data_IF_644950609433
#
_entry.id   IF_644950609433
#
_cell.length_a   1.000
_cell.length_b   1.000
_cell.length_c   1.000
_cell.angle_alpha   90.00
_cell.angle_beta   90.00
_cell.angle_gamma   90.00
#
_symmetry.space_group_name_H-M   'P 1'
#
loop_
_entity.id
_entity.type
_entity.pdbx_description
1 polymer ?
#
# COMPACT_ATOMS: atom_id res chain seq x y z
N UNK A 1 -19.04 -7.21 -13.16
CA UNK A 1 -18.87 -6.80 -12.42
C UNK A 1 -19.77 -7.33 -11.34
N UNK A 2 -18.66 -7.35 -10.15
CA UNK A 2 -19.29 -7.91 -8.74
C UNK A 2 -19.18 -7.07 -7.76
N UNK A 3 -20.66 -6.62 -7.70
CA UNK A 3 -21.13 -5.94 -6.34
C UNK A 3 -20.64 -6.35 -4.94
N UNK A 4 -20.11 -5.75 -3.76
CA UNK A 4 -19.56 -5.72 -2.89
C UNK A 4 -20.82 -5.52 -1.49
N UNK A 5 -21.70 -4.72 -2.36
CA UNK A 5 -22.59 -3.67 -0.93
C UNK A 5 -23.45 -4.58 0.16
N UNK A 6 -23.95 -5.78 -0.29
CA UNK A 6 -24.72 -6.85 0.20
C UNK A 6 -24.10 -7.46 1.17
N UNK A 7 -22.79 -7.56 0.85
CA UNK A 7 -21.64 -8.50 1.46
C UNK A 7 -21.25 -7.92 2.71
N UNK A 8 -21.10 -6.38 2.14
CA UNK A 8 -20.13 -5.77 3.02
C UNK A 8 -21.41 -5.15 4.41
N UNK A 9 -22.98 -5.03 3.79
CA UNK A 9 -24.36 -4.81 4.94
C UNK A 9 -23.97 -5.93 5.80
N UNK A 10 -24.29 -7.55 5.14
CA UNK A 10 -23.99 -8.38 5.68
C UNK A 10 -22.64 -8.64 7.35
N UNK A 11 -21.95 -8.21 6.67
CA UNK A 11 -20.74 -8.10 7.49
C UNK A 11 -20.92 -7.72 8.85
N UNK A 12 -21.54 -6.22 8.36
CA UNK A 12 -21.60 -5.02 9.74
C UNK A 12 -23.15 -5.99 10.62
N UNK A 13 -23.92 -6.22 9.78
CA UNK A 13 -25.24 -7.03 10.50
C UNK A 13 -24.93 -7.85 11.63
N UNK A 14 -23.78 -8.70 11.07
CA UNK A 14 -23.32 -9.89 12.31
C UNK A 14 -22.44 -9.10 13.36
N UNK A 15 -21.49 -8.01 12.46
CA UNK A 15 -20.83 -7.70 14.01
C UNK A 15 -21.32 -6.27 14.45
N UNK A 16 -22.43 -5.74 14.45
CA UNK A 16 -23.46 -5.04 15.17
C UNK A 16 -23.60 -4.96 16.59
N UNK A 17 -23.76 -6.15 17.15
CA UNK A 17 -23.44 -6.65 18.36
C UNK A 17 -21.89 -6.51 19.29
N UNK A 18 -21.24 -6.17 18.35
CA UNK A 18 -19.57 -6.13 18.70
C UNK A 18 -19.31 -5.01 18.62
N UNK A 19 -19.33 -4.05 17.81
CA UNK A 19 -19.20 -2.71 17.41
C UNK A 19 -20.43 -1.83 18.27
N UNK A 20 -20.90 -2.22 19.18
CA UNK A 20 -21.83 -1.62 20.02
C UNK A 20 -21.21 -0.15 20.59
N UNK A 21 -21.93 1.00 20.07
CA UNK A 21 -20.97 2.52 21.15
C UNK A 21 -19.55 2.73 20.36
N UNK A 22 -18.97 2.37 19.27
CA UNK A 22 -17.99 2.64 18.35
C UNK A 22 -18.06 3.53 16.80
N UNK A 23 -17.29 4.38 17.28
CA UNK A 23 -17.67 4.95 15.62
C UNK A 23 -16.92 4.37 14.70
N UNK A 24 -17.21 4.77 13.49
CA UNK A 24 -16.62 4.20 12.55
C UNK A 24 -15.43 4.36 12.12
N UNK A 25 -14.43 3.67 11.81
CA UNK A 25 -13.13 3.63 11.40
C UNK A 25 -12.51 2.72 10.18
N UNK A 26 -10.89 2.68 10.16
CA UNK A 26 -10.41 2.02 9.10
C UNK A 26 -11.13 0.22 9.39
N UNK A 27 -11.95 -0.37 10.54
CA UNK A 27 -12.12 -1.64 10.78
C UNK A 27 -13.52 -2.38 9.61
N UNK A 28 -14.32 -1.09 9.29
CA UNK A 28 -15.24 -1.22 8.15
C UNK A 28 -14.61 -1.08 6.85
N UNK A 29 -13.60 -0.16 6.76
CA UNK A 29 -12.99 0.29 5.74
C UNK A 29 -12.32 -1.46 5.25
N UNK A 30 -11.53 -1.77 5.98
CA UNK A 30 -11.24 -3.28 6.18
C UNK A 30 -11.79 -4.21 5.74
N UNK A 31 -13.01 -4.27 5.94
CA UNK A 31 -13.98 -5.36 5.45
C UNK A 31 -14.14 -5.43 4.31
N UNK A 32 -14.81 -4.53 3.62
CA UNK A 32 -14.97 -4.11 1.98
C UNK A 32 -13.72 -4.81 1.46
N UNK A 33 -12.05 -4.38 1.90
CA UNK A 33 -10.98 -4.71 1.53
C UNK A 33 -11.06 -6.44 1.21
N UNK A 34 -11.15 -6.97 2.55
CA UNK A 34 -11.08 -8.26 2.81
C UNK A 34 -12.05 -9.10 1.71
N UNK A 35 -13.47 -8.40 1.31
CA UNK A 35 -14.67 -8.69 0.89
C UNK A 35 -13.81 -9.23 -0.43
N UNK A 36 -13.35 -8.24 -0.99
CA UNK A 36 -13.16 -8.09 -2.40
C UNK A 36 -12.01 -9.35 -2.59
N UNK A 37 -10.65 -9.03 -1.59
CA UNK A 37 -9.73 -10.47 -1.46
C UNK A 37 -10.21 -11.93 -1.74
N UNK A 38 -11.39 -11.61 -1.01
CA UNK A 38 -12.06 -12.94 -0.72
C UNK A 38 -12.59 -13.66 -2.06
N UNK A 39 -13.36 -12.63 -2.91
CA UNK A 39 -13.86 -12.72 -3.88
C UNK A 39 -13.04 -13.21 -5.15
N UNK A 40 -11.89 -12.79 -5.09
CA UNK A 40 -10.71 -13.11 -6.35
C UNK A 40 -9.89 -14.39 -6.17
N UNK A 41 -9.72 -14.57 -4.70
CA UNK A 41 -9.70 -15.87 -4.88
C UNK A 41 -10.37 -16.85 -4.67
N UNK A 42 -11.47 -16.68 -4.50
CA UNK A 42 -12.47 -17.53 -4.78
C UNK A 42 -12.33 -18.12 -6.17
N UNK A 43 -12.86 -16.74 -6.94
CA UNK A 43 -12.18 -17.04 -8.72
C UNK A 43 -11.47 -18.02 -9.10
N UNK A 44 -10.17 -17.26 -8.26
CA UNK A 44 -8.44 -18.19 -8.42
C UNK A 44 -9.01 -19.19 -8.42
N UNK A 45 -9.18 -20.00 -7.30
CA UNK A 45 -9.46 -21.43 -6.69
C UNK A 45 -10.00 -22.29 -7.83
N UNK A 46 -11.38 -21.50 -8.62
CA UNK A 46 -12.29 -21.96 -9.00
C UNK A 46 -11.69 -22.22 -10.46
N UNK A 47 -10.83 -21.66 -11.27
CA UNK A 47 -10.30 -21.50 -12.61
C UNK A 47 -8.77 -21.38 -12.92
N UNK A 48 -7.89 -21.46 -11.26
CA UNK A 48 -6.86 -22.13 -11.83
C UNK A 48 -6.19 -20.66 -11.69
N UNK A 49 -6.44 -19.31 -11.43
CA UNK A 49 -5.52 -18.29 -12.05
C UNK A 49 -4.86 -17.95 -11.03
N UNK A 50 -4.00 -16.94 -11.47
CA UNK A 50 -3.05 -16.45 -10.28
C UNK A 50 -3.29 -14.74 -10.27
N UNK A 51 -3.96 -14.54 -8.64
CA UNK A 51 -4.41 -12.84 -8.23
C UNK A 51 -2.74 -12.43 -8.24
N UNK A 52 -2.93 -11.68 -9.04
CA UNK A 52 -2.16 -10.66 -9.24
C UNK A 52 -2.34 -9.50 -8.01
N UNK A 53 -1.73 -9.18 -6.92
CA UNK A 53 -1.81 -7.68 -5.87
C UNK A 53 -1.32 -6.71 -6.40
N UNK A 54 -1.43 -5.54 -6.28
CA UNK A 54 -1.34 -4.39 -6.93
C UNK A 54 -0.59 -3.48 -5.86
N UNK A 55 -0.59 -3.35 -4.46
CA UNK A 55 0.35 -2.51 -3.79
C UNK A 55 1.99 -2.32 -4.32
N UNK A 56 2.12 -1.29 -4.35
CA UNK A 56 3.39 -0.59 -4.68
C UNK A 56 4.26 -0.42 -3.33
N UNK A 57 5.38 -0.38 -3.47
CA UNK A 57 6.94 -0.22 -2.58
C UNK A 57 6.52 0.85 -1.13
N UNK A 58 5.81 2.02 -1.86
CA UNK A 58 5.44 3.05 -1.26
C UNK A 58 4.61 2.75 -0.07
N UNK A 59 3.11 2.22 -0.76
CA UNK A 59 2.10 1.93 0.15
C UNK A 59 2.66 0.59 1.08
N UNK A 60 3.28 -0.11 0.97
CA UNK A 60 3.71 -1.52 1.17
C UNK A 60 5.25 -0.70 2.65
N UNK A 61 5.36 -0.33 2.15
CA UNK A 61 6.59 0.96 3.31
C UNK A 61 6.23 0.74 4.65
N UNK A 62 4.68 1.89 4.54
CA UNK A 62 4.17 2.26 5.85
C UNK A 62 2.84 1.75 6.05
N UNK A 63 2.47 0.72 5.50
CA UNK A 63 1.82 -0.29 5.92
C UNK A 63 0.13 -0.14 5.47
N UNK A 64 -0.21 1.16 4.42
CA UNK A 64 -0.59 2.02 4.07
C UNK A 64 -1.82 0.62 2.91
N UNK A 65 -1.96 -0.56 3.64
CA UNK A 65 -2.42 -2.08 2.61
C UNK A 65 -3.27 -2.53 4.12
N UNK A 66 -4.39 -3.69 3.50
CA UNK A 66 -5.20 -3.96 4.38
C UNK A 66 -4.66 -5.59 4.26
N UNK A 67 -4.28 -6.27 5.06
CA UNK A 67 -4.18 -7.60 5.48
C UNK A 67 -5.07 -8.15 5.16
N UNK A 68 -4.74 -9.08 4.08
CA UNK A 68 -5.82 -9.84 3.38
C UNK A 68 -7.24 -9.56 2.43
N UNK A 69 -6.42 -8.20 2.55
CA UNK A 69 -7.53 -7.37 1.26
C UNK A 69 -6.95 -7.37 0.51
N UNK A 70 -6.31 -6.11 -0.04
CA UNK A 70 -5.64 -5.89 -1.15
C UNK A 70 -4.18 -6.66 -1.34
N UNK A 71 -3.50 -7.06 -0.42
CA UNK A 71 -2.83 -7.87 -0.11
C UNK A 71 -2.75 -9.26 -0.27
N UNK A 72 -4.29 -9.85 -0.31
CA UNK A 72 -4.55 -11.14 -1.14
C UNK A 72 -4.21 -11.54 -2.13
N UNK A 73 -3.02 -12.05 -2.88
CA UNK A 73 -2.78 -13.26 -4.00
C UNK A 73 -1.38 -13.62 -3.80
N UNK A 74 -1.18 -14.27 -5.12
CA UNK A 74 0.14 -15.10 -5.06
C UNK A 74 1.45 -14.03 -5.44
N UNK A 75 0.99 -13.28 -6.06
CA UNK A 75 2.20 -12.34 -6.58
C UNK A 75 1.77 -11.11 -7.05
N UNK A 76 3.10 -9.90 -6.68
CA UNK A 76 2.90 -8.52 -6.66
C UNK A 76 3.92 -7.99 -7.90
N UNK A 77 3.18 -7.64 -8.55
CA UNK A 77 4.28 -7.41 -9.69
C UNK A 77 4.91 -5.57 -9.31
N UNK A 78 3.86 -4.89 -8.24
CA UNK A 78 4.20 -3.48 -8.43
C UNK A 78 5.81 -3.62 -6.75
N UNK A 79 5.58 -4.56 -6.41
CA UNK A 79 5.63 -4.81 -4.50
C UNK A 79 7.36 -3.90 -4.48
N UNK A 80 8.22 -3.73 -5.65
CA UNK A 80 9.16 -2.93 -5.57
C UNK A 80 9.78 -2.01 -6.07
N UNK A 81 8.29 -1.56 -7.03
CA UNK A 81 8.11 -0.43 -7.30
C UNK A 81 7.53 1.25 -6.64
N UNK A 82 8.51 2.04 -6.40
CA UNK A 82 7.87 3.56 -5.62
C UNK A 82 6.84 4.09 -6.58
N UNK A 83 5.75 4.67 -5.65
CA UNK A 83 4.57 5.25 -6.11
C UNK A 83 5.13 6.31 -7.22
N UNK A 84 5.62 7.15 -7.45
CA UNK A 84 6.42 8.06 -8.66
C UNK A 84 7.27 7.68 -9.52
N UNK A 85 7.51 6.17 -9.24
CA UNK A 85 8.12 5.17 -11.00
C UNK A 85 6.38 4.32 -11.40
N UNK A 86 5.81 4.18 -10.48
CA UNK A 86 4.34 3.52 -11.04
C UNK A 86 3.97 4.57 -11.93
N UNK A 87 3.47 5.97 -11.73
CA UNK A 87 3.34 7.01 -12.74
C UNK A 87 4.24 6.96 -14.07
N UNK A 88 5.46 7.15 -13.62
CA UNK A 88 6.49 7.11 -14.51
C UNK A 88 6.81 5.82 -15.72
N UNK A 89 6.01 4.87 -15.03
CA UNK A 89 5.99 3.66 -15.71
C UNK A 89 4.30 3.89 -16.41
N UNK A 90 3.48 4.20 -16.12
CA UNK A 90 2.21 4.60 -16.76
C UNK A 90 2.56 5.26 -18.28
N UNK A 91 3.15 6.67 -17.90
CA UNK A 91 3.31 6.84 -18.63
C UNK A 91 4.27 6.62 -19.93
N UNK A 92 4.99 5.80 -19.51
CA UNK A 92 5.95 5.41 -20.49
C UNK A 92 5.25 4.48 -21.29
N UNK A 93 4.64 3.98 -20.68
CA UNK A 93 3.71 2.50 -21.49
C UNK A 93 2.30 2.75 -22.49
N UNK A 94 2.06 4.19 -22.00
CA UNK A 94 1.34 4.81 -22.88
C UNK A 94 1.66 6.02 -24.33
N UNK A 95 3.07 6.73 -23.80
CA UNK A 95 3.82 6.45 -25.08
C UNK A 95 4.33 5.51 -25.94
N UNK A 96 4.65 4.53 -25.76
CA UNK A 96 4.82 3.68 -26.51
C UNK A 96 4.01 2.76 -27.91
N UNK A 97 2.58 3.30 -27.40
CA UNK A 97 1.48 2.79 -28.03
C UNK A 97 1.19 4.14 -29.44
N UNK A 98 0.51 3.24 -30.26
CA UNK A 98 0.04 4.36 -31.56
C UNK A 98 -1.07 5.73 -30.98
N UNK A 99 -1.28 6.77 -31.81
CA UNK A 99 -1.81 8.08 -31.09
C UNK A 99 -3.19 6.94 -31.20
N UNK A 100 -3.82 6.22 -31.36
CA UNK A 100 -5.19 5.46 -31.43
C UNK A 100 -5.17 4.69 -30.29
N UNK A 101 -4.06 4.40 -29.72
CA UNK A 101 -4.40 3.36 -28.49
C UNK A 101 -4.18 3.45 -27.09
N UNK A 102 -4.82 4.74 -26.42
CA UNK A 102 -4.75 4.70 -24.67
C UNK A 102 -5.05 3.84 -24.17
N UNK A 103 -4.04 2.93 -23.62
CA UNK A 103 -3.70 1.67 -22.52
C UNK A 103 -4.42 2.41 -21.31
N UNK A 104 -4.01 3.29 -20.86
CA UNK A 104 -4.28 3.50 -19.24
C UNK A 104 -4.62 4.88 -19.64
N UNK A 105 -5.92 5.20 -19.01
CA UNK A 105 -6.61 6.40 -19.46
C UNK A 105 -6.48 7.65 -18.34
N UNK A 106 -5.96 8.42 -19.48
CA UNK A 106 -5.32 9.53 -18.70
C UNK A 106 -5.62 10.17 -17.37
N UNK A 107 -7.32 10.24 -16.95
CA UNK A 107 -8.02 10.49 -15.82
C UNK A 107 -7.47 9.97 -15.01
N UNK A 108 -6.99 8.65 -15.14
CA UNK A 108 -6.50 7.58 -14.14
C UNK A 108 -4.95 7.95 -12.98
N UNK A 109 -4.17 8.90 -14.07
CA UNK A 109 -3.17 9.54 -14.13
C UNK A 109 -2.89 10.61 -13.60
N UNK A 110 -3.69 11.67 -13.94
CA UNK A 110 -4.49 12.52 -13.21
C UNK A 110 -5.52 13.03 -11.66
N UNK A 111 -5.69 11.73 -11.69
CA UNK A 111 -6.61 11.76 -10.30
C UNK A 111 -5.59 11.72 -9.48
N UNK A 112 -5.98 12.31 -8.02
CA UNK A 112 -5.07 12.35 -6.89
C UNK A 112 -5.50 11.12 -6.90
N UNK A 113 -4.34 10.13 -5.88
CA UNK A 113 -4.20 8.74 -4.95
C UNK A 113 -4.87 8.91 -3.82
N UNK A 114 -6.14 7.85 -3.69
CA UNK A 114 -7.40 7.42 -3.26
C UNK A 114 -7.39 6.14 -2.89
N UNK A 115 -7.27 5.49 -1.47
CA UNK A 115 -8.42 3.79 -1.68
C UNK A 115 -9.63 3.54 -2.22
N UNK A 116 -10.58 5.00 -2.34
CA UNK A 116 -11.93 4.60 -2.62
C UNK A 116 -12.76 3.93 -1.27
N UNK A 117 -12.02 3.61 0.07
CA UNK A 117 -13.50 2.81 0.91
C UNK A 117 -13.84 3.78 1.32
N UNK A 118 -14.04 5.47 1.91
CA UNK A 118 -15.28 6.02 2.32
C UNK A 118 -15.26 7.29 0.89
N UNK A 119 -16.13 8.00 1.54
CA UNK A 119 -16.37 9.25 0.55
C UNK A 119 -15.16 10.57 1.16
N UNK A 120 -15.03 11.31 0.25
CA UNK A 120 -13.93 12.00 0.04
C UNK A 120 -12.40 11.67 0.66
N UNK A 121 -12.23 10.05 0.73
CA UNK A 121 -10.67 10.35 1.11
C UNK A 121 -9.76 9.82 0.40
N UNK A 122 -8.75 10.91 0.87
CA UNK A 122 -7.25 10.93 0.04
C UNK A 122 -6.23 10.12 0.93
N UNK A 123 -5.17 9.69 0.38
CA UNK A 123 -3.87 9.07 1.02
C UNK A 123 -3.26 10.40 1.73
N UNK A 124 -3.39 11.28 1.62
CA UNK A 124 -2.89 12.40 1.79
C UNK A 124 -3.59 12.84 2.88
N UNK A 125 -4.55 12.33 3.47
CA UNK A 125 -5.44 12.55 4.45
C UNK A 125 -4.00 12.27 6.07
N UNK A 126 -3.63 11.19 5.73
CA UNK A 126 -2.50 10.22 6.47
C UNK A 126 -1.20 10.26 6.12
N UNK A 127 -0.86 10.30 4.84
CA UNK A 127 0.69 10.24 4.48
C UNK A 127 1.09 11.69 4.04
N UNK A 128 2.73 11.63 3.87
CA UNK A 128 3.14 13.09 3.03
C UNK A 128 2.72 12.87 1.64
N UNK A 129 2.35 13.91 0.84
CA UNK A 129 2.73 13.51 -1.16
C UNK A 129 3.70 12.57 -0.82
N UNK A 130 3.53 11.65 -2.24
CA UNK A 130 4.24 10.59 -2.54
C UNK A 130 5.50 11.01 -2.61
N UNK A 131 6.28 12.11 -3.52
CA UNK A 131 7.56 12.61 -4.15
C UNK A 131 8.04 12.39 -3.07
N UNK A 132 7.58 13.26 -1.33
CA UNK A 132 8.16 12.98 -0.54
C UNK A 132 8.48 12.22 0.81
N UNK A 133 7.37 10.86 0.21
CA UNK A 133 7.31 10.03 0.84
C UNK A 133 8.65 8.83 0.80
N UNK A 134 8.28 8.90 -1.20
CA UNK A 134 9.54 8.02 -2.06
C UNK A 134 10.79 8.64 -1.50
N UNK A 135 11.48 9.61 -1.69
CA UNK A 135 12.43 10.26 -1.49
C UNK A 135 13.24 9.69 0.01
N UNK A 136 11.83 10.00 1.33
CA UNK A 136 12.08 9.47 2.58
C UNK A 136 12.25 7.93 2.99
N UNK A 137 11.70 6.95 2.03
CA UNK A 137 11.86 5.58 1.98
C UNK A 137 12.90 5.00 1.45
N UNK A 138 13.84 5.70 0.04
CA UNK A 138 14.58 5.64 -0.33
C UNK A 138 15.91 5.45 0.34
N UNK A 139 15.96 6.95 0.96
CA UNK A 139 16.91 7.29 1.66
C UNK A 139 16.97 6.36 3.16
N UNK A 140 16.13 5.71 3.74
CA UNK A 140 15.70 5.40 5.31
C UNK A 140 15.95 3.72 4.95
N UNK A 141 14.90 3.52 3.93
CA UNK A 141 15.42 2.04 3.75
C UNK A 141 16.13 1.72 2.30
N UNK A 142 16.26 2.46 1.28
CA UNK A 142 17.13 1.43 0.69
C UNK A 142 18.76 1.99 0.35
N UNK A 143 19.30 2.90 1.33
CA UNK A 143 20.74 3.93 1.31
C UNK A 143 20.57 4.05 2.72
N UNK A 144 20.02 2.99 3.97
CA UNK A 144 20.39 2.79 5.27
C UNK A 144 20.74 4.04 6.21
N UNK A 145 20.41 4.96 5.74
CA UNK A 145 20.55 6.29 6.39
C UNK A 145 20.10 6.76 7.31
N UNK A 146 20.84 7.01 8.64
CA UNK A 146 20.11 7.28 9.96
C UNK A 146 19.68 8.80 9.47
N UNK A 147 18.08 8.84 10.72
CA UNK A 147 17.51 9.63 9.97
C UNK A 147 17.85 11.47 10.64
N UNK A 148 19.07 11.36 11.47
CA UNK A 148 19.92 12.80 11.50
C UNK A 148 20.27 13.53 10.25
N UNK A 149 20.78 12.52 9.26
CA UNK A 149 20.94 12.47 7.29
C UNK A 149 19.79 13.14 6.60
N UNK A 150 18.36 12.09 7.33
CA UNK A 150 17.56 12.44 6.62
C UNK A 150 17.02 14.24 6.88
N UNK A 151 17.09 14.29 8.29
CA UNK A 151 16.85 15.81 8.50
C UNK A 151 17.72 16.89 7.96
N UNK A 152 19.23 16.49 7.91
CA UNK A 152 20.24 17.21 7.20
C UNK A 152 19.47 17.27 5.77
N UNK A 153 19.58 16.33 5.26
CA UNK A 153 18.99 16.73 3.21
C UNK A 153 17.67 17.64 3.57
N UNK A 154 17.56 18.72 4.22
CA UNK A 154 16.09 19.04 4.65
C UNK A 154 14.47 18.81 4.49
N UNK A 155 14.07 17.52 4.48
CA UNK A 155 13.30 16.92 5.24
C UNK A 155 12.89 17.38 6.45
N UNK A 156 11.47 17.91 6.97
CA UNK A 156 10.64 18.19 7.98
C UNK A 156 11.07 16.94 8.89
N UNK A 157 11.42 17.06 10.41
CA UNK A 157 11.66 16.18 11.06
C UNK A 157 10.14 15.55 11.52
N UNK A 158 9.32 15.93 11.78
CA UNK A 158 7.86 15.42 12.39
C UNK A 158 7.61 14.64 10.93
N UNK A 159 7.77 14.83 10.40
CA UNK A 159 7.22 14.09 8.64
C UNK A 159 8.24 12.65 8.49
N UNK A 160 9.55 12.59 8.70
CA UNK A 160 10.76 11.80 8.91
C UNK A 160 10.15 10.72 9.55
N UNK A 161 9.86 11.32 11.31
CA UNK A 161 9.62 10.62 12.23
C UNK A 161 8.30 9.64 12.14
N UNK A 162 7.29 10.07 11.40
CA UNK A 162 6.21 9.72 11.57
C UNK A 162 6.52 8.51 10.52
N UNK A 163 7.13 8.44 9.27
CA UNK A 163 7.72 7.89 8.22
C UNK A 163 7.90 6.44 8.49
N UNK A 164 9.01 6.69 9.60
CA UNK A 164 10.07 5.84 9.93
C UNK A 164 8.99 4.50 11.31
N UNK A 165 8.54 5.50 11.77
CA UNK A 165 7.03 4.76 13.02
C UNK A 165 6.50 3.73 11.68
N UNK A 166 5.75 4.45 10.87
CA UNK A 166 5.09 3.47 10.03
C UNK A 166 5.99 2.49 9.24
N UNK A 167 6.98 2.75 8.92
CA UNK A 167 7.99 1.43 8.59
C UNK A 167 7.88 0.47 9.35
N UNK A 168 8.51 0.98 10.82
CA UNK A 168 8.95 -0.42 11.29
C UNK A 168 7.93 -0.88 12.08
N UNK A 169 6.62 0.15 12.63
CA UNK A 169 5.57 -0.58 12.98
C UNK A 169 4.32 -1.67 12.16
N UNK A 170 4.88 -1.13 10.62
CA UNK A 170 4.77 -2.43 9.67
C UNK A 170 5.13 -3.68 9.08
N UNK A 171 6.03 -3.87 9.71
CA UNK A 171 6.88 -5.00 9.38
C UNK A 171 6.36 -6.44 9.15
N UNK A 172 4.82 -6.72 10.38
CA UNK A 172 4.30 -7.96 10.29
C UNK A 172 3.36 -7.79 9.29
N UNK A 173 3.03 -7.05 8.16
CA UNK A 173 2.22 -6.40 7.34
C UNK A 173 3.25 -7.24 5.91
N UNK A 174 4.42 -6.44 6.24
CA UNK A 174 5.37 -6.88 5.08
C UNK A 174 5.53 -8.40 5.10
N UNK A 175 5.54 -8.97 6.03
CA UNK A 175 6.27 -10.56 6.23
C UNK A 175 5.08 -11.53 5.53
N UNK A 176 3.62 -10.98 5.44
CA UNK A 176 2.34 -11.90 5.00
C UNK A 176 2.27 -11.37 3.65
N UNK A 177 3.33 -10.09 2.96
CA UNK A 177 2.81 -9.79 1.32
C UNK A 177 3.03 -11.01 0.66
N UNK A 178 1.97 -11.16 -0.62
CA UNK A 178 2.65 -11.96 -1.25
C UNK A 178 3.83 -11.67 -1.73
N UNK A 179 5.14 -12.92 -2.81
CA UNK A 179 6.36 -12.32 -3.20
C UNK A 179 6.17 -11.62 -4.81
N UNK A 180 7.26 -10.85 -5.03
CA UNK A 180 7.40 -10.13 -6.14
C UNK A 180 8.95 -9.69 -6.48
N UNK A 181 8.64 -9.05 -7.39
CA UNK A 181 10.55 -8.79 -8.12
C UNK A 181 10.86 -7.60 -7.35
N UNK A 182 12.33 -7.78 -6.89
CA UNK A 182 12.85 -6.51 -6.72
C UNK A 182 13.51 -5.98 -7.86
N UNK A 183 12.87 -4.72 -8.07
CA UNK A 183 13.78 -3.47 -8.87
C UNK A 183 14.42 -2.49 -8.54
N UNK A 184 14.86 -2.47 -6.92
CA UNK A 184 15.45 -1.60 -6.46
C UNK A 184 16.69 -1.88 -5.69
N UNK A 185 18.20 -1.12 -5.34
CA UNK A 185 19.07 -1.32 -4.52
C UNK A 185 18.59 -2.76 -3.22
N UNK A 186 17.63 -2.16 -2.62
CA UNK A 186 17.28 -2.90 -1.50
C UNK A 186 15.97 -3.14 -1.15
N UNK A 187 15.30 -4.55 -1.50
CA UNK A 187 13.56 -4.40 -1.43
C UNK A 187 13.58 -5.15 0.20
N UNK A 188 12.17 -4.92 0.54
CA UNK A 188 11.17 -5.55 1.46
C UNK A 188 11.43 -7.24 1.21
N UNK A 189 12.68 -8.07 2.33
CA UNK A 189 12.40 -9.45 2.14
C UNK A 189 13.40 -9.62 2.62
N UNK A 190 14.28 -10.22 1.74
CA UNK A 190 15.67 -11.07 1.71
C UNK A 190 17.02 -9.93 1.93
N UNK A 191 16.74 -8.59 1.42
CA UNK A 191 17.34 -7.73 1.46
C UNK A 191 17.63 -6.80 2.73
N UNK A 192 16.16 -6.93 3.09
CA UNK A 192 15.97 -6.25 4.70
C UNK A 192 14.99 -6.85 6.09
N UNK A 193 16.12 -7.49 6.47
CA UNK A 193 15.72 -8.54 7.59
C UNK A 193 15.59 -8.10 8.84
N UNK A 194 14.44 -7.36 9.47
CA UNK A 194 13.94 -6.62 10.54
C UNK A 194 13.02 -7.46 11.73
N UNK A 195 13.67 -7.32 12.60
CA UNK A 195 12.42 -8.33 13.71
C UNK A 195 10.99 -7.38 13.49
N UNK A 196 9.70 -8.51 13.68
CA UNK A 196 8.70 -8.05 13.69
C UNK A 196 8.71 -7.22 15.64
N UNK A 197 8.59 -7.67 16.38
CA UNK A 197 8.97 -7.63 17.57
C UNK A 197 10.06 -6.64 18.18
N UNK A 198 10.04 -5.38 17.65
CA UNK A 198 11.06 -4.45 18.16
C UNK A 198 10.89 -3.24 19.44
N UNK A 199 11.52 -3.04 20.11
CA UNK A 199 11.02 -2.25 21.40
C UNK A 199 12.41 -1.17 20.93
N UNK A 200 13.25 -1.03 19.27
CA UNK A 200 14.08 0.22 19.12
C UNK A 200 12.91 1.33 18.61
N UNK A 201 12.46 1.80 19.38
CA UNK A 201 11.82 3.21 19.87
C UNK A 201 13.15 4.05 19.78
N UNK A 202 13.09 5.08 19.00
CA UNK A 202 14.49 6.29 19.13
C UNK A 202 13.61 6.76 20.49
N UNK A 203 14.37 7.28 21.98
CA UNK A 203 14.48 7.65 22.81
C UNK A 203 14.65 9.15 21.57
N UNK A 204 13.66 9.95 21.60
CA UNK A 204 13.60 11.54 21.26
C UNK A 204 13.46 12.52 22.20
#
# INVERSE_FOLDING_TARGET
IIKIDELFEQYLDVLAPHFKNTAWSAAEENIQARIRGNLLMAISNKNGYMVLTTGNKSELSVGYATLYGDMSGGFAPLKDIPKTMVYRLANYRNALETADKTIIPERVIERAPSAELAEDQKDQDSLPPYDVLDEILARYVEQDQDPQGIYAAGFDKKTVDKVIHLVNRNEYKRRQAPIGIRTTQRAFGKDRRYPITSGYHRKL
#
